data_IF_492626077733
#
_entry.id   IF_492626077733
#
_cell.length_a   1.000
_cell.length_b   1.000
_cell.length_c   1.000
_cell.angle_alpha   90.00
_cell.angle_beta   90.00
_cell.angle_gamma   90.00
#
_symmetry.space_group_name_H-M   'P 1'
#
loop_
_entity.id
_entity.type
_entity.pdbx_description
1 polymer ?
#
# COMPACT_ATOMS: atom_id res chain seq x y z
N UNK A 1 10.98 -12.35 20.68
CA UNK A 1 10.54 -11.60 19.31
C UNK A 1 8.97 -11.46 19.55
N UNK A 2 8.61 -10.40 19.87
CA UNK A 2 7.41 -9.56 19.77
C UNK A 2 6.78 -9.37 18.13
N UNK A 3 6.04 -10.45 17.71
CA UNK A 3 5.55 -10.07 16.40
C UNK A 3 4.59 -9.34 16.43
N UNK A 4 4.66 -8.05 16.30
CA UNK A 4 3.96 -6.75 15.97
C UNK A 4 3.23 -7.01 15.23
N UNK A 5 2.45 -8.00 15.11
CA UNK A 5 1.26 -8.13 13.89
C UNK A 5 0.62 -6.94 14.20
N UNK A 6 1.25 -5.61 13.01
CA UNK A 6 0.52 -4.55 12.60
C UNK A 6 -0.84 -4.16 12.73
N UNK A 7 -1.09 -3.51 13.42
CA UNK A 7 -2.69 -3.35 13.78
C UNK A 7 -3.45 -3.86 12.57
N UNK A 8 -4.64 -4.25 12.59
CA UNK A 8 -5.70 -4.93 11.38
C UNK A 8 -5.85 -3.42 10.27
N UNK A 9 -5.69 -2.29 10.42
CA UNK A 9 -5.65 -1.18 9.28
C UNK A 9 -3.96 -1.44 8.82
N UNK A 10 -2.83 -1.90 9.29
CA UNK A 10 -1.98 -2.19 9.09
C UNK A 10 -1.85 -3.38 7.92
N UNK A 11 -2.48 -4.07 8.19
CA UNK A 11 -2.87 -5.50 7.69
C UNK A 11 -3.56 -5.31 6.51
N UNK A 12 -4.83 -4.51 6.26
CA UNK A 12 -5.51 -3.81 5.39
C UNK A 12 -4.85 -3.29 4.29
N UNK A 13 -4.09 -2.09 5.05
CA UNK A 13 -2.90 -1.12 3.78
C UNK A 13 -2.22 -2.44 3.17
N UNK A 14 -1.56 -3.16 3.81
CA UNK A 14 -0.77 -4.61 2.71
C UNK A 14 -1.28 -5.03 1.71
N UNK A 15 -2.55 -5.76 2.09
CA UNK A 15 -3.45 -6.25 1.04
C UNK A 15 -3.81 -5.51 0.06
N UNK A 16 -4.64 -4.19 0.50
CA UNK A 16 -4.96 -3.08 -0.85
C UNK A 16 -3.59 -2.72 -1.74
N UNK A 17 -2.03 -2.56 -1.46
CA UNK A 17 -1.20 -2.36 -2.00
C UNK A 17 -1.13 -3.24 -3.22
N UNK A 18 -1.31 -4.83 -2.22
CA UNK A 18 -0.69 -5.60 -2.82
C UNK A 18 -1.99 -5.70 -3.74
N UNK A 19 -3.28 -5.80 -3.84
CA UNK A 19 -4.43 -5.36 -4.63
C UNK A 19 -4.01 -4.60 -5.98
N UNK A 20 -3.66 -3.73 -5.82
CA UNK A 20 -3.17 -2.08 -6.78
C UNK A 20 -1.95 -2.91 -7.29
N UNK A 21 -0.71 -3.35 -7.19
CA UNK A 21 -0.10 -4.28 -7.80
C UNK A 21 -0.29 -5.51 -8.71
N UNK A 22 -1.36 -6.30 -8.27
CA UNK A 22 -1.94 -6.92 -9.25
C UNK A 22 -2.42 -6.54 -10.45
N UNK A 23 -3.34 -5.19 -10.15
CA UNK A 23 -3.76 -4.31 -10.93
C UNK A 23 -3.46 -4.17 -12.00
N UNK A 24 -2.24 -3.70 -11.24
CA UNK A 24 -1.30 -3.13 -12.63
C UNK A 24 -0.56 -4.04 -12.96
N UNK A 25 0.03 -4.71 -13.20
CA UNK A 25 0.55 -6.13 -13.72
C UNK A 25 -0.62 -6.49 -15.09
N UNK A 26 -1.91 -6.63 -14.52
CA UNK A 26 -2.73 -7.10 -15.64
C UNK A 26 -2.95 -6.04 -16.63
N UNK A 27 -2.76 -4.87 -16.11
CA UNK A 27 -2.99 -4.09 -16.82
C UNK A 27 -1.55 -3.53 -18.28
N UNK A 28 -0.51 -3.85 -17.49
CA UNK A 28 0.38 -4.41 -18.14
C UNK A 28 1.01 -4.81 -19.72
N UNK A 29 -0.16 -5.48 -20.00
CA UNK A 29 -0.37 -6.30 -21.59
C UNK A 29 -1.31 -5.83 -21.91
N UNK A 30 -1.90 -4.53 -21.85
CA UNK A 30 -3.40 -3.91 -22.24
C UNK A 30 -2.78 -2.38 -23.01
N UNK A 31 -2.79 -2.49 -24.30
CA UNK A 31 -2.33 -1.11 -24.88
C UNK A 31 -3.72 -0.04 -24.20
N UNK A 32 -2.66 1.45 -24.18
CA UNK A 32 -3.50 2.90 -24.30
C UNK A 32 -4.04 3.03 -22.49
N UNK A 33 -3.31 2.42 -21.84
CA UNK A 33 -3.39 1.51 -20.29
C UNK A 33 -2.80 2.50 -19.56
N UNK A 34 -1.73 3.73 -19.62
CA UNK A 34 -0.79 4.19 -19.06
C UNK A 34 -1.12 4.79 -18.09
N UNK A 35 -2.44 6.16 -18.44
CA UNK A 35 -3.12 6.53 -17.79
C UNK A 35 -3.78 5.87 -16.15
N UNK A 36 -4.35 4.83 -16.44
CA UNK A 36 -4.41 4.01 -15.71
C UNK A 36 -3.62 3.49 -14.41
N UNK A 37 -2.61 2.93 -15.08
CA UNK A 37 -1.53 2.31 -14.40
C UNK A 37 -0.85 4.05 -13.76
N UNK A 38 -0.77 4.99 -14.12
CA UNK A 38 -0.24 6.13 -13.51
C UNK A 38 -1.35 6.84 -12.56
N UNK A 39 -2.61 6.54 -12.62
CA UNK A 39 -3.26 6.47 -11.60
C UNK A 39 -3.39 5.45 -10.44
N UNK A 40 -2.93 4.29 -10.38
CA UNK A 40 -3.09 3.40 -9.76
C UNK A 40 -1.65 3.71 -8.63
N UNK A 41 -0.78 3.89 -9.57
CA UNK A 41 0.76 3.89 -8.93
C UNK A 41 0.64 5.22 -8.17
N UNK A 42 -0.10 6.51 -8.22
CA UNK A 42 -0.43 7.93 -7.22
C UNK A 42 -1.28 6.85 -5.83
N UNK A 43 -2.33 6.34 -6.56
CA UNK A 43 -2.98 5.53 -4.95
C UNK A 43 -2.31 4.90 -4.56
N UNK A 44 -1.29 3.89 -4.63
CA UNK A 44 -0.09 3.28 -4.24
C UNK A 44 0.46 3.91 -3.62
N UNK A 45 1.20 5.05 -3.72
CA UNK A 45 1.94 6.13 -3.21
C UNK A 45 1.27 6.74 -2.10
N UNK A 46 -0.10 6.82 -2.17
CA UNK A 46 -1.04 7.35 -1.18
C UNK A 46 -0.79 6.81 0.17
N UNK A 47 -1.17 5.36 -0.62
CA UNK A 47 -1.27 4.17 0.88
C UNK A 47 -0.05 3.59 1.21
N UNK A 48 1.54 3.76 0.83
CA UNK A 48 2.40 3.86 1.25
C UNK A 48 2.81 4.58 2.60
N UNK A 49 2.81 5.84 2.13
CA UNK A 49 2.28 7.28 3.00
C UNK A 49 2.01 7.44 4.15
N UNK A 50 0.75 6.65 4.11
CA UNK A 50 -0.51 6.39 5.22
C UNK A 50 0.16 5.22 5.89
N UNK A 51 0.42 4.10 5.63
CA UNK A 51 1.03 2.56 6.43
C UNK A 51 2.66 3.55 6.90
N UNK A 52 3.32 3.96 5.87
CA UNK A 52 4.53 4.54 6.72
C UNK A 52 4.57 5.81 8.06
N UNK A 53 3.62 6.49 8.05
CA UNK A 53 2.76 7.30 8.64
C UNK A 53 2.32 6.64 9.69
N UNK A 54 1.71 5.67 9.85
CA UNK A 54 0.71 4.90 11.14
C UNK A 54 1.89 3.85 11.47
N UNK A 55 3.12 3.11 10.79
CA UNK A 55 4.30 2.52 11.35
C UNK A 55 5.10 3.50 12.31
N UNK A 56 5.11 4.76 11.87
CA UNK A 56 5.98 6.08 12.83
C UNK A 56 4.92 6.33 14.11
N UNK A 57 3.91 6.58 14.14
CA UNK A 57 3.12 6.31 15.21
C UNK A 57 2.79 5.40 16.48
N UNK A 58 2.92 4.42 15.70
CA UNK A 58 2.89 3.28 16.49
C UNK A 58 4.35 2.66 17.33
N UNK A 59 5.04 3.03 16.26
CA UNK A 59 6.92 3.37 16.93
C UNK A 59 7.07 4.10 18.15
N UNK A 60 6.11 5.27 17.74
CA UNK A 60 6.54 7.01 18.45
C UNK A 60 5.53 6.39 19.80
N UNK A 61 4.13 5.18 20.25
CA UNK A 61 3.32 4.92 21.30
C UNK A 61 4.14 3.67 21.65
N UNK A 62 5.15 3.20 21.93
CA UNK A 62 6.20 2.07 22.72
C UNK A 62 6.88 3.06 23.39
N UNK A 63 7.49 4.28 23.23
CA UNK A 63 8.58 5.36 24.26
C UNK A 63 7.86 6.11 25.24
#
# INVERSE_FOLDING_TARGET
MTSEAGSTQCRGLIEAKDSLLKAMNSLGSIEHSDHIKKTLHDVYNELEQLHESRRKKESNNLN
#
